data_IF_745962394480
#
_entry.id   IF_745962394480
#
_cell.length_a   1.000
_cell.length_b   1.000
_cell.length_c   1.000
_cell.angle_alpha   90.00
_cell.angle_beta   90.00
_cell.angle_gamma   90.00
#
_symmetry.space_group_name_H-M   'P 1'
#
loop_
_entity.id
_entity.type
_entity.pdbx_description
1 polymer ?
#
# COMPACT_ATOMS: atom_id res chain seq x y z
N UNK A 1 18.12 -14.14 1.63
CA UNK A 1 17.10 -15.02 2.89
C UNK A 1 16.47 -14.16 3.26
N UNK A 2 16.49 -13.52 4.27
CA UNK A 2 15.49 -12.61 5.32
C UNK A 2 14.43 -11.41 4.35
N UNK A 3 15.35 -10.97 3.44
CA UNK A 3 14.68 -9.54 2.61
C UNK A 3 13.93 -10.31 1.43
N UNK A 4 13.69 -11.50 1.23
CA UNK A 4 12.98 -12.59 0.60
C UNK A 4 11.77 -12.65 1.13
N UNK A 5 11.77 -13.24 2.46
CA UNK A 5 10.81 -13.44 3.00
C UNK A 5 10.04 -12.04 4.12
N UNK A 6 10.56 -10.91 4.00
CA UNK A 6 9.71 -10.20 4.52
C UNK A 6 9.17 -9.29 3.30
N UNK A 7 9.55 -9.48 1.48
CA UNK A 7 9.15 -8.89 0.87
C UNK A 7 7.78 -10.16 0.39
N UNK A 8 7.88 -11.08 0.58
CA UNK A 8 6.88 -12.28 0.43
C UNK A 8 5.36 -12.39 1.28
N UNK A 9 5.94 -11.59 2.56
CA UNK A 9 5.15 -11.72 3.91
C UNK A 9 4.07 -10.10 3.23
N UNK A 10 4.85 -9.30 3.28
CA UNK A 10 4.17 -8.04 2.86
C UNK A 10 3.39 -7.85 1.38
N UNK A 11 4.20 -8.33 0.33
CA UNK A 11 3.41 -7.96 -0.77
C UNK A 11 3.50 -10.06 -1.89
N UNK A 12 2.95 -10.53 -1.43
CA UNK A 12 2.93 -11.89 -1.83
C UNK A 12 3.04 -11.78 -3.16
N UNK A 13 2.03 -10.95 -4.04
CA UNK A 13 2.42 -10.64 -6.03
C UNK A 13 2.83 -10.73 -5.98
N UNK A 14 3.96 -9.26 -5.95
CA UNK A 14 4.75 -8.15 -6.17
C UNK A 14 6.19 -8.49 -6.09
N UNK A 15 5.84 -9.73 -4.86
CA UNK A 15 7.22 -10.37 -4.13
C UNK A 15 8.10 -11.31 -4.79
N UNK A 16 6.73 -12.31 -5.36
CA UNK A 16 6.69 -13.49 -6.25
C UNK A 16 7.48 -13.04 -7.68
N UNK A 17 6.68 -12.17 -8.19
CA UNK A 17 7.51 -11.79 -9.62
C UNK A 17 8.84 -10.87 -9.16
N UNK A 18 9.57 -10.40 -8.82
CA UNK A 18 10.85 -10.11 -8.09
C UNK A 18 11.26 -10.80 -7.71
N UNK A 19 11.11 -11.64 -6.81
CA UNK A 19 12.04 -13.37 -6.56
C UNK A 19 12.41 -13.92 -7.27
N UNK A 20 11.28 -14.74 -7.75
CA UNK A 20 11.42 -16.25 -8.55
C UNK A 20 12.35 -15.73 -10.00
N UNK A 21 12.24 -14.48 -10.49
CA UNK A 21 13.65 -14.28 -11.44
C UNK A 21 15.19 -13.87 -10.86
N UNK A 22 15.11 -13.38 -9.55
CA UNK A 22 15.84 -13.13 -9.00
C UNK A 22 16.92 -13.94 -8.51
N UNK A 23 16.36 -15.51 -8.16
CA UNK A 23 16.64 -16.58 -7.65
C UNK A 23 17.18 -17.47 -8.86
N UNK A 24 16.05 -17.12 -9.96
CA UNK A 24 16.63 -17.69 -11.17
C UNK A 24 18.27 -17.48 -11.77
N UNK A 25 18.24 -16.56 -11.48
CA UNK A 25 19.24 -15.78 -12.01
C UNK A 25 20.50 -15.86 -10.69
N UNK A 26 20.29 -15.91 -9.87
CA UNK A 26 21.17 -16.03 -8.74
C UNK A 26 21.39 -18.24 -8.46
N UNK A 27 20.82 -18.81 -9.24
CA UNK A 27 21.15 -20.05 -9.38
C UNK A 27 21.82 -20.59 -10.88
N UNK A 28 21.94 -19.54 -11.62
CA UNK A 28 22.33 -19.37 -12.76
C UNK A 28 24.17 -18.70 -12.63
N UNK A 29 24.25 -17.73 -11.77
CA UNK A 29 25.57 -17.70 -11.00
C UNK A 29 26.39 -18.30 -10.26
N UNK A 30 25.67 -18.70 -9.26
CA UNK A 30 25.85 -19.19 -8.06
C UNK A 30 25.18 -20.14 -7.42
N UNK A 31 26.11 -21.39 -7.31
CA UNK A 31 25.11 -22.82 -6.84
C UNK A 31 25.71 -23.25 -5.45
N UNK A 32 26.79 -22.28 -4.78
CA UNK A 32 27.28 -23.41 -3.62
C UNK A 32 26.20 -22.84 -2.29
N UNK A 33 26.88 -24.05 -1.69
CA UNK A 33 25.66 -24.03 -0.51
C UNK A 33 26.05 -23.52 0.45
N UNK A 34 26.90 -22.46 0.73
CA UNK A 34 27.37 -21.32 1.68
C UNK A 34 26.45 -20.12 0.78
N UNK A 35 25.49 -19.88 -0.51
CA UNK A 35 24.62 -19.14 -0.52
C UNK A 35 23.12 -19.30 -0.43
N UNK A 36 23.07 -20.45 -0.68
CA UNK A 36 21.67 -21.41 -0.71
C UNK A 36 21.57 -21.86 0.59
N UNK A 37 21.72 -22.33 1.23
CA UNK A 37 21.86 -22.97 2.70
C UNK A 37 20.87 -21.78 3.35
N UNK A 38 21.62 -20.54 3.75
CA UNK A 38 21.07 -19.31 4.48
C UNK A 38 19.56 -19.12 4.08
N UNK A 39 19.79 -19.09 2.58
CA UNK A 39 18.28 -18.50 2.27
C UNK A 39 16.95 -19.39 1.64
N UNK A 40 17.60 -20.48 1.77
CA UNK A 40 16.73 -22.04 2.12
C UNK A 40 16.24 -22.36 3.19
N UNK A 41 16.88 -22.24 3.77
CA UNK A 41 16.53 -21.97 6.43
C UNK A 41 15.75 -21.27 6.38
N UNK A 42 16.03 -19.95 5.92
CA UNK A 42 15.15 -18.33 5.96
C UNK A 42 13.91 -18.50 5.79
N UNK A 43 13.91 -18.88 3.57
CA UNK A 43 12.89 -19.68 3.13
C UNK A 43 11.60 -20.23 3.84
N UNK A 44 12.67 -21.28 4.44
CA UNK A 44 11.61 -22.89 5.03
C UNK A 44 10.93 -21.67 6.12
N UNK A 45 11.95 -21.51 7.01
CA UNK A 45 11.03 -20.61 8.60
C UNK A 45 10.11 -19.37 8.29
N UNK A 46 10.64 -18.91 6.90
CA UNK A 46 8.98 -17.74 6.56
C UNK A 46 7.99 -18.48 6.24
N UNK A 47 8.27 -19.45 5.18
CA UNK A 47 7.11 -20.38 4.97
C UNK A 47 6.35 -20.78 5.79
N UNK A 48 7.13 -21.99 6.73
CA UNK A 48 6.24 -22.30 8.09
C UNK A 48 5.25 -21.44 8.90
N UNK A 49 6.19 -19.66 9.21
CA UNK A 49 5.37 -18.57 10.17
C UNK A 49 4.32 -18.44 9.17
N UNK A 50 4.12 -18.35 8.06
CA UNK A 50 3.31 -17.42 7.06
C UNK A 50 2.11 -18.95 7.23
N UNK A 51 2.29 -20.22 7.15
CA UNK A 51 1.90 -21.19 6.95
C UNK A 51 0.94 -20.98 8.57
N UNK A 52 1.59 -21.09 9.12
CA UNK A 52 0.88 -21.32 10.90
C UNK A 52 -0.05 -20.18 10.78
N UNK A 53 0.38 -18.56 10.57
CA UNK A 53 -0.54 -16.91 10.72
C UNK A 53 -1.81 -17.86 9.73
N UNK A 54 -1.44 -17.90 8.69
CA UNK A 54 -2.80 -18.37 7.73
C UNK A 54 -3.65 -19.32 8.70
N UNK A 55 -2.90 -20.69 9.28
CA UNK A 55 -3.96 -21.82 9.67
C UNK A 55 -4.52 -20.84 11.18
N UNK A 56 -3.89 -19.87 11.77
CA UNK A 56 -4.65 -19.26 13.23
C UNK A 56 -5.61 -18.41 12.77
N UNK A 57 -5.79 -17.87 11.94
CA UNK A 57 -6.69 -16.88 11.40
C UNK A 57 -7.54 -17.34 10.26
N UNK A 58 -7.23 -18.29 9.45
CA UNK A 58 -8.42 -18.82 8.64
C UNK A 58 -8.50 -20.18 8.68
N UNK A 59 -8.56 -20.82 9.99
CA UNK A 59 -8.56 -22.28 9.75
C UNK A 59 -7.36 -23.17 8.71
N UNK A 60 -7.09 -22.39 7.95
CA UNK A 60 -6.49 -23.24 6.74
C UNK A 60 -4.60 -22.61 6.37
N UNK A 61 -3.55 -23.53 6.31
CA UNK A 61 -2.39 -23.05 6.29
C UNK A 61 -1.94 -22.32 4.90
N UNK A 62 -2.69 -23.10 4.01
CA UNK A 62 -2.66 -22.21 2.48
C UNK A 62 -3.74 -20.84 1.75
N UNK A 63 -4.52 -20.77 3.09
CA UNK A 63 -5.72 -19.36 3.08
C UNK A 63 -5.01 -18.62 2.91
N UNK A 64 -4.72 -17.25 3.02
CA UNK A 64 -4.11 -16.33 2.66
C UNK A 64 -5.29 -15.43 3.80
N UNK A 65 -5.19 -14.79 4.72
CA UNK A 65 -6.46 -13.80 5.10
C UNK A 65 -6.80 -13.03 4.33
N UNK A 66 -5.95 -12.56 3.31
CA UNK A 66 -6.63 -11.70 2.13
C UNK A 66 -7.73 -12.07 1.16
N UNK A 67 -7.01 -13.56 1.18
CA UNK A 67 -8.57 -14.07 0.45
C UNK A 67 -9.67 -14.72 1.03
N UNK A 68 -9.71 -14.56 2.44
CA UNK A 68 -10.43 -14.90 3.35
C UNK A 68 -11.79 -13.44 3.30
N UNK A 69 -10.78 -12.46 3.29
CA UNK A 69 -11.73 -11.00 3.47
C UNK A 69 -12.40 -10.81 2.00
N UNK A 70 -11.63 -11.05 0.71
CA UNK A 70 -12.29 -10.95 -0.40
C UNK A 70 -13.65 -11.94 -0.70
N UNK A 71 -13.69 -12.99 0.14
CA UNK A 71 -14.59 -13.84 -0.24
C UNK A 71 -16.25 -13.28 0.24
N UNK A 72 -15.48 -12.78 1.82
CA UNK A 72 -16.79 -12.57 2.89
C UNK A 72 -17.21 -10.42 1.93
N UNK A 73 -16.27 -9.49 2.36
CA UNK A 73 -16.56 -8.38 1.96
C UNK A 73 -16.74 -7.94 0.28
N UNK A 74 -15.64 -8.61 -0.37
CA UNK A 74 -15.28 -7.96 -1.49
C UNK A 74 -15.85 -8.82 -3.08
N UNK A 75 -16.47 -7.93 -3.84
CA UNK A 75 -16.75 -8.07 -5.12
C UNK A 75 -15.90 -8.09 -6.27
N UNK A 76 -15.22 -7.28 -6.42
CA UNK A 76 -14.68 -6.88 -7.32
C UNK A 76 -13.24 -7.48 -7.00
N UNK A 77 -12.46 -8.58 -8.29
CA UNK A 77 -11.47 -8.71 -7.44
C UNK A 77 -10.18 -7.89 -7.92
N UNK A 78 -8.88 -8.72 -7.30
CA UNK A 78 -7.67 -7.69 -7.05
C UNK A 78 -6.99 -7.50 -8.74
N UNK A 79 -7.32 -9.03 -9.72
CA UNK A 79 -6.73 -9.03 -11.15
C UNK A 79 -7.85 -8.81 -11.93
N UNK A 80 -7.62 -8.06 -12.90
CA UNK A 80 -8.39 -7.89 -14.22
C UNK A 80 -8.87 -9.20 -14.68
N UNK A 81 -7.86 -10.01 -15.04
CA UNK A 81 -8.12 -11.15 -15.39
C UNK A 81 -9.74 -12.08 -14.89
N UNK A 82 -9.71 -12.08 -13.53
CA UNK A 82 -10.80 -12.68 -12.97
C UNK A 82 -12.62 -12.27 -13.33
N UNK A 83 -13.54 -12.97 -12.96
CA UNK A 83 -14.86 -12.30 -13.09
C UNK A 83 -15.06 -11.61 -11.69
N UNK A 84 -16.21 -10.62 -11.53
CA UNK A 84 -16.74 -10.18 -10.52
C UNK A 84 -17.52 -11.19 -9.75
N UNK A 85 -17.48 -11.38 -8.82
CA UNK A 85 -18.11 -12.22 -7.77
C UNK A 85 -19.37 -11.86 -7.70
N UNK A 86 -20.39 -12.82 -8.08
CA UNK A 86 -21.76 -12.68 -7.69
C UNK A 86 -22.34 -13.51 -6.38
N UNK A 87 -21.77 -13.71 -5.92
CA UNK A 87 -21.94 -14.35 -4.43
C UNK A 87 -22.94 -13.21 -3.59
N UNK A 88 -23.92 -13.49 -2.67
CA UNK A 88 -23.79 -12.85 -1.66
C UNK A 88 -22.56 -12.12 -0.63
N UNK A 89 -23.02 -11.10 -0.13
CA UNK A 89 -21.93 -10.41 0.64
C UNK A 89 -22.61 -10.31 2.44
N UNK A 90 -21.77 -10.87 3.20
CA UNK A 90 -21.97 -11.04 5.05
C UNK A 90 -22.14 -9.66 4.93
N UNK A 91 -21.56 -8.59 4.87
CA UNK A 91 -21.85 -7.79 5.67
C UNK A 91 -21.12 -6.28 4.34
N UNK A 92 -21.97 -5.33 4.12
CA UNK A 92 -21.68 -4.54 2.89
C UNK A 92 -21.36 -2.70 3.76
N UNK A 93 -19.91 -2.97 4.49
CA UNK A 93 -19.82 -1.65 5.38
C UNK A 93 -19.84 -0.41 4.87
N UNK A 94 -19.53 0.09 3.46
CA UNK A 94 -18.96 0.70 2.62
C UNK A 94 -20.28 0.45 1.07
N UNK A 95 -20.50 1.51 0.70
CA UNK A 95 -21.22 1.30 -0.89
C UNK A 95 -20.53 1.96 -1.47
N UNK A 96 -19.21 1.41 -1.74
CA UNK A 96 -18.16 1.66 -2.98
C UNK A 96 -18.11 1.28 -4.17
N UNK A 97 -19.21 0.06 -4.31
CA UNK A 97 -19.24 -0.96 -4.96
C UNK A 97 -19.36 -0.48 -6.82
N UNK A 98 -20.18 0.31 -7.04
CA UNK A 98 -20.04 1.39 -7.72
C UNK A 98 -18.86 1.92 -8.55
N UNK A 99 -18.00 2.47 -7.77
CA UNK A 99 -16.77 3.18 -7.61
C UNK A 99 -15.26 1.81 -8.03
N UNK A 100 -15.59 1.29 -7.10
CA UNK A 100 -14.51 -0.38 -7.47
C UNK A 100 -15.18 -1.04 -8.93
N UNK A 101 -16.54 -1.50 -9.11
CA UNK A 101 -16.98 -1.79 -10.21
C UNK A 101 -16.42 -0.62 -11.71
N UNK A 102 -16.27 0.86 -11.48
CA UNK A 102 -15.64 1.69 -12.63
C UNK A 102 -13.96 1.86 -12.92
N UNK A 103 -13.73 0.87 -11.72
CA UNK A 103 -11.93 0.80 -11.31
C UNK A 103 -11.89 -0.31 -12.10
N UNK A 104 -12.57 -1.19 -12.03
CA UNK A 104 -12.30 -2.95 -12.79
C UNK A 104 -12.85 -2.55 -14.13
N UNK A 105 -13.72 -1.82 -14.53
CA UNK A 105 -13.90 -1.93 -15.97
C UNK A 105 -13.27 -1.29 -16.69
N UNK A 106 -12.17 0.25 -15.93
CA UNK A 106 -11.73 0.86 -16.58
C UNK A 106 -10.09 0.13 -16.57
N UNK A 107 -9.66 -1.16 -15.89
CA UNK A 107 -8.46 -1.51 -15.93
C UNK A 107 -8.90 -2.98 -17.37
N UNK A 108 -10.08 -3.18 -17.40
CA UNK A 108 -10.45 -4.12 -18.82
C UNK A 108 -10.62 -3.42 -19.62
N UNK A 109 -10.34 -2.36 -20.34
CA UNK A 109 -10.20 -1.42 -21.14
C UNK A 109 -8.77 -0.75 -21.84
N UNK A 110 -9.29 0.14 -22.71
CA UNK A 110 -8.03 0.64 -23.80
C UNK A 110 -7.32 1.52 -22.72
N UNK A 111 -8.35 2.15 -21.56
CA UNK A 111 -7.92 3.22 -21.21
C UNK A 111 -6.42 2.77 -19.78
N UNK A 112 -6.51 1.37 -19.83
CA UNK A 112 -5.24 0.71 -18.87
C UNK A 112 -3.97 1.22 -19.41
N UNK A 113 -3.73 0.95 -20.79
CA UNK A 113 -2.53 1.75 -21.59
C UNK A 113 -2.37 2.89 -21.29
N UNK A 114 -3.87 3.60 -20.65
CA UNK A 114 -2.86 5.15 -20.77
C UNK A 114 -2.83 5.23 -18.86
N UNK A 115 -3.45 4.83 -18.39
CA UNK A 115 -3.55 4.89 -16.93
C UNK A 115 -2.03 4.36 -16.15
N UNK A 116 -2.03 3.17 -16.99
CA UNK A 116 -0.52 2.41 -15.73
C UNK A 116 0.94 2.92 -16.45
N UNK A 117 0.99 3.63 -17.48
CA UNK A 117 1.63 4.43 -17.57
C UNK A 117 1.84 5.77 -16.53
N UNK A 118 1.15 6.19 -16.61
CA UNK A 118 1.07 7.54 -16.09
C UNK A 118 1.31 7.03 -13.93
N UNK A 119 0.28 5.77 -13.41
CA UNK A 119 0.45 5.31 -12.33
C UNK A 119 1.84 4.84 -12.18
N UNK A 120 2.91 4.47 -13.22
CA UNK A 120 4.13 4.39 -12.91
C UNK A 120 4.69 5.87 -13.16
N UNK A 121 4.32 6.88 -13.21
CA UNK A 121 5.34 8.07 -13.35
C UNK A 121 4.99 8.69 -12.07
N UNK A 122 3.59 8.19 -11.28
CA UNK A 122 3.17 8.55 -10.08
C UNK A 122 3.89 7.54 -8.84
N UNK A 123 4.42 6.84 -9.16
CA UNK A 123 5.22 6.00 -8.50
C UNK A 123 6.15 6.26 -8.48
N UNK A 124 7.15 6.60 -9.95
CA UNK A 124 8.40 6.96 -9.72
C UNK A 124 8.73 8.30 -9.03
N UNK A 125 8.02 9.31 -9.51
CA UNK A 125 7.78 10.82 -8.56
C UNK A 125 7.81 10.59 -6.72
N UNK A 126 6.45 9.21 -6.74
CA UNK A 126 6.41 9.49 -5.00
C UNK A 126 8.05 9.18 -4.51
N UNK A 127 8.67 8.08 -5.04
CA UNK A 127 10.25 7.06 -4.27
C UNK A 127 10.97 8.49 -4.25
N UNK A 128 11.56 9.38 -6.04
CA UNK A 128 12.23 9.56 -6.12
C UNK A 128 12.20 11.19 -6.22
N UNK A 129 10.93 11.84 -5.60
CA UNK A 129 10.70 13.07 -5.50
C UNK A 129 10.85 13.86 -6.82
N UNK A 130 11.54 13.67 -7.28
CA UNK A 130 11.88 14.38 -9.20
C UNK A 130 12.23 13.65 -10.00
N UNK A 131 11.52 13.59 -11.34
CA UNK A 131 11.52 12.49 -12.54
C UNK A 131 12.83 12.59 -12.64
N UNK A 132 13.93 14.14 -12.76
CA UNK A 132 15.21 14.23 -13.35
C UNK A 132 16.25 13.38 -13.05
N UNK A 133 16.38 12.61 -11.96
CA UNK A 133 16.65 11.74 -11.74
C UNK A 133 16.62 10.00 -13.05
N UNK A 134 15.57 10.22 -13.50
CA UNK A 134 15.17 8.92 -14.51
C UNK A 134 16.08 9.49 -16.04
N UNK A 135 15.83 10.92 -16.38
CA UNK A 135 16.54 10.97 -17.60
C UNK A 135 18.08 10.66 -18.08
N UNK A 136 18.92 10.44 -17.68
CA UNK A 136 19.96 9.41 -17.34
C UNK A 136 19.68 7.83 -18.17
N UNK A 137 18.44 7.61 -16.96
CA UNK A 137 18.06 6.38 -17.56
C UNK A 137 17.83 6.58 -18.91
N UNK A 138 16.66 7.14 -19.05
CA UNK A 138 16.10 6.73 -20.45
C UNK A 138 17.02 7.47 -21.45
N UNK A 139 18.03 8.08 -21.56
CA UNK A 139 19.16 8.60 -22.47
C UNK A 139 20.14 7.09 -22.68
N UNK A 140 20.43 6.85 -21.43
CA UNK A 140 21.50 5.95 -21.76
C UNK A 140 21.25 4.43 -21.90
N UNK A 141 19.30 4.30 -21.94
CA UNK A 141 18.11 3.28 -22.10
C UNK A 141 19.23 1.72 -23.29
N UNK A 142 19.59 2.04 -24.18
CA UNK A 142 20.19 1.09 -25.00
C UNK A 142 21.20 0.70 -24.53
N UNK A 143 22.42 1.19 -23.94
CA UNK A 143 23.42 1.06 -23.62
C UNK A 143 22.89 0.12 -21.97
N UNK A 144 22.26 0.63 -21.41
CA UNK A 144 21.77 -0.49 -20.15
C UNK A 144 21.29 -1.53 -20.50
N UNK A 145 20.32 -1.88 -21.36
CA UNK A 145 20.37 -3.15 -21.95
C UNK A 145 21.12 -4.06 -23.24
N UNK A 146 22.37 -3.43 -22.97
CA UNK A 146 23.55 -4.40 -23.95
C UNK A 146 24.09 -4.94 -22.93
N UNK A 147 24.80 -3.82 -21.58
CA UNK A 147 25.23 -4.06 -20.61
C UNK A 147 24.78 -5.43 -20.27
N UNK A 148 25.72 -6.81 -20.11
CA UNK A 148 25.25 -7.89 -19.57
C UNK A 148 24.67 -7.49 -17.86
N UNK A 149 25.58 -6.65 -17.48
CA UNK A 149 25.58 -6.51 -15.79
C UNK A 149 24.07 -5.78 -15.59
N UNK A 150 23.38 -4.64 -16.56
CA UNK A 150 21.87 -3.91 -15.87
C UNK A 150 21.01 -4.70 -16.94
N UNK A 151 21.19 -5.37 -18.13
CA UNK A 151 20.24 -6.62 -18.45
C UNK A 151 18.92 -6.88 -17.79
N UNK A 152 19.40 -7.65 -16.86
CA UNK A 152 18.56 -8.34 -16.17
C UNK A 152 17.42 -7.37 -14.73
N UNK A 153 18.81 -6.39 -14.84
CA UNK A 153 17.08 -5.20 -14.01
C UNK A 153 16.67 -4.63 -14.77
N UNK A 154 16.86 -4.33 -16.30
CA UNK A 154 15.85 -3.77 -17.42
C UNK A 154 14.75 -4.65 -17.68
N UNK A 155 15.26 -6.17 -17.45
CA UNK A 155 13.92 -6.84 -17.97
C UNK A 155 13.19 -7.48 -17.10
N UNK A 156 13.53 -6.83 -15.64
CA UNK A 156 12.86 -7.22 -14.50
C UNK A 156 11.92 -6.23 -14.17
N UNK A 157 12.48 -4.83 -14.20
CA UNK A 157 11.60 -3.78 -14.71
C UNK A 157 10.16 -3.90 -15.40
N UNK A 158 10.64 -4.40 -17.19
CA UNK A 158 9.69 -4.26 -18.07
C UNK A 158 8.72 -5.90 -17.84
N UNK A 159 9.23 -6.87 -17.15
CA UNK A 159 8.39 -7.96 -16.65
C UNK A 159 7.99 -7.51 -15.36
N UNK A 160 8.17 -6.31 -14.56
CA UNK A 160 7.07 -6.02 -13.50
C UNK A 160 6.27 -4.73 -13.48
N UNK A 161 6.44 -4.02 -14.82
CA UNK A 161 5.68 -3.16 -15.83
C UNK A 161 4.57 -3.95 -16.29
N UNK A 162 4.93 -5.13 -17.19
CA UNK A 162 3.55 -6.08 -17.63
C UNK A 162 2.84 -6.61 -16.74
N UNK A 163 3.27 -6.88 -15.59
CA UNK A 163 2.62 -7.78 -14.53
C UNK A 163 1.71 -7.30 -13.97
N UNK A 164 1.68 -5.52 -13.48
CA UNK A 164 1.29 -4.37 -13.33
C UNK A 164 -0.07 -4.37 -13.98
N UNK A 165 -0.18 -4.55 -15.63
CA UNK A 165 -1.28 -4.49 -16.52
C UNK A 165 -2.65 -5.25 -16.04
N UNK A 166 -2.10 -6.45 -15.15
CA UNK A 166 -3.60 -7.07 -14.63
C UNK A 166 -3.98 -7.41 -13.18
N UNK A 167 -3.45 -6.14 -12.71
CA UNK A 167 -4.10 -5.53 -11.15
C UNK A 167 -5.23 -4.34 -11.55
N UNK A 168 -6.12 -4.60 -10.74
CA UNK A 168 -7.28 -3.56 -11.06
C UNK A 168 -7.01 -2.43 -10.03
N UNK A 169 -6.15 -2.84 -8.78
CA UNK A 169 -5.79 -1.98 -7.69
C UNK A 169 -4.42 -1.55 -8.00
N UNK A 170 -4.03 -0.24 -8.36
CA UNK A 170 -2.99 -0.06 -8.43
C UNK A 170 -2.64 1.63 -7.23
N UNK A 171 -1.36 1.20 -6.41
CA UNK A 171 -0.85 2.54 -5.23
C UNK A 171 0.45 2.77 -5.41
N UNK A 172 1.16 3.75 -5.75
CA UNK A 172 2.30 4.05 -5.96
C UNK A 172 3.48 2.32 -4.40
N UNK A 173 2.66 2.30 -3.69
CA UNK A 173 3.95 1.38 -2.78
C UNK A 173 3.32 -0.16 -3.06
N UNK A 174 2.78 -0.50 -4.06
CA UNK A 174 2.87 -1.36 -4.43
C UNK A 174 3.55 -1.75 -5.83
N UNK A 175 4.25 -0.91 -6.13
CA UNK A 175 5.50 -1.29 -7.13
C UNK A 175 6.62 -1.05 -6.39
N UNK A 176 6.87 -0.98 -5.08
CA UNK A 176 8.08 -0.52 -3.99
C UNK A 176 9.11 -2.04 -4.63
N UNK A 177 8.90 -3.29 -4.73
CA UNK A 177 9.60 -4.57 -5.24
C UNK A 177 10.62 -4.23 -6.36
N UNK A 178 10.09 -3.18 -6.85
CA UNK A 178 10.86 -2.39 -8.27
C UNK A 178 11.70 -1.81 -8.03
N UNK A 179 11.83 -0.94 -7.24
CA UNK A 179 12.63 0.17 -6.74
C UNK A 179 14.27 -0.23 -7.03
N UNK A 180 14.37 -1.60 -5.82
CA UNK A 180 15.65 -1.38 -5.80
C UNK A 180 16.56 -1.94 -7.50
N UNK A 181 15.41 -2.50 -8.75
CA UNK A 181 16.44 -2.64 -10.18
C UNK A 181 16.40 -1.41 -10.75
N UNK A 182 15.39 -0.37 -10.57
CA UNK A 182 15.37 1.15 -11.06
C UNK A 182 16.41 1.92 -10.54
N UNK A 183 16.66 1.36 -8.71
CA UNK A 183 17.98 2.34 -8.13
C UNK A 183 19.22 1.82 -9.22
N UNK A 184 19.86 0.56 -9.13
CA UNK A 184 20.64 -0.33 -9.91
C UNK A 184 20.78 0.69 -11.47
N UNK A 185 19.67 0.80 -12.14
CA UNK A 185 19.58 1.49 -13.52
C UNK A 185 20.10 3.20 -13.21
N UNK A 186 19.33 3.50 -12.60
CA UNK A 186 19.87 4.95 -12.18
C UNK A 186 21.44 5.18 -11.46
N UNK A 187 21.92 4.99 -10.50
CA UNK A 187 23.09 4.27 -10.39
C UNK A 187 24.40 4.28 -11.66
N UNK A 188 23.97 3.56 -12.42
CA UNK A 188 24.38 2.90 -13.63
C UNK A 188 24.41 3.81 -14.47
N UNK A 189 23.14 4.57 -14.96
CA UNK A 189 22.69 5.56 -15.82
C UNK A 189 23.65 7.09 -15.29
N UNK A 190 23.81 7.25 -14.29
CA UNK A 190 24.14 7.87 -13.84
C UNK A 190 25.94 8.04 -13.96
N UNK A 191 26.47 6.94 -13.84
CA UNK A 191 27.91 6.77 -14.42
C UNK A 191 28.25 6.84 -15.61
N UNK A 192 27.53 6.51 -16.30
CA UNK A 192 27.72 6.90 -18.14
C UNK A 192 27.39 8.14 -18.46
N UNK A 193 26.49 8.90 -17.38
CA UNK A 193 26.15 10.63 -17.32
C UNK A 193 28.02 11.02 -17.15
N UNK A 194 28.42 10.75 -15.83
CA UNK A 194 29.24 11.18 -15.33
C UNK A 194 31.04 10.80 -16.53
N UNK A 195 30.88 9.83 -17.07
CA UNK A 195 31.93 9.63 -17.91
C UNK A 195 31.90 10.44 -19.67
N UNK A 196 30.72 10.74 -19.75
CA UNK A 196 30.14 11.57 -21.06
C UNK A 196 31.08 13.06 -20.55
N UNK A 197 31.38 13.44 -21.85
CA UNK A 197 32.13 14.40 -22.79
C UNK A 197 32.18 15.20 -23.96
N UNK A 198 31.61 16.12 -24.03
CA UNK A 198 31.49 16.81 -25.03
C UNK A 198 32.60 18.24 -25.21
N UNK A 199 33.19 17.44 -26.58
CA UNK A 199 34.29 18.72 -27.44
C UNK A 199 35.59 18.44 -26.38
N UNK A 200 35.83 17.04 -25.83
CA UNK A 200 36.70 16.81 -24.98
C UNK A 200 37.12 17.46 -23.31
N UNK A 201 35.38 17.99 -22.92
CA UNK A 201 35.04 18.37 -21.80
C UNK A 201 34.62 17.77 -21.25
N UNK A 202 34.80 17.62 -19.49
CA UNK A 202 33.75 16.92 -19.22
C UNK A 202 32.30 17.12 -18.47
N UNK A 203 31.45 17.61 -19.36
CA UNK A 203 30.43 18.21 -19.16
C UNK A 203 29.38 17.53 -17.91
N UNK A 204 29.48 15.97 -18.57
CA UNK A 204 29.14 15.13 -17.86
C UNK A 204 29.04 15.02 -16.28
N UNK A 205 30.25 14.88 -15.68
CA UNK A 205 30.68 15.27 -14.38
C UNK A 205 29.81 16.41 -13.75
N UNK A 206 29.76 17.24 -14.20
CA UNK A 206 29.30 18.79 -14.34
C UNK A 206 27.75 18.54 -13.81
N UNK A 207 27.33 17.61 -15.07
CA UNK A 207 25.57 17.80 -14.76
C UNK A 207 24.99 16.80 -13.55
N UNK A 208 26.00 16.15 -13.42
CA UNK A 208 26.17 15.03 -11.94
C UNK A 208 25.84 15.88 -10.83
N UNK A 209 27.00 16.33 -10.99
CA UNK A 209 27.12 17.24 -9.46
C UNK A 209 25.85 18.57 -9.52
N UNK A 210 25.54 18.87 -10.48
CA UNK A 210 24.30 20.27 -10.75
C UNK A 210 22.98 19.45 -10.38
N UNK A 211 23.15 17.98 -10.67
CA UNK A 211 21.19 17.69 -10.40
C UNK A 211 20.75 17.56 -9.26
N UNK A 212 21.73 16.83 -7.75
CA UNK A 212 20.99 17.39 -6.62
C UNK A 212 21.01 18.39 -6.46
N UNK A 213 21.95 19.70 -6.35
CA UNK A 213 22.02 21.23 -6.23
C UNK A 213 20.50 21.38 -6.56
N UNK A 214 20.20 21.58 -7.89
CA UNK A 214 18.95 21.56 -8.67
C UNK A 214 17.37 21.46 -8.09
N UNK A 215 17.31 19.99 -7.84
CA UNK A 215 16.35 19.14 -6.88
C UNK A 215 16.12 20.18 -5.50
N UNK A 216 17.46 19.86 -5.20
CA UNK A 216 17.68 21.02 -3.23
C UNK A 216 16.95 22.36 -3.74
N UNK A 217 17.11 23.09 -4.55
CA UNK A 217 16.73 24.06 -4.90
C UNK A 217 15.37 24.45 -5.26
N UNK A 218 14.93 23.56 -5.93
CA UNK A 218 13.68 23.34 -6.57
C UNK A 218 12.51 22.85 -5.24
N UNK A 219 13.48 22.05 -4.32
CA UNK A 219 12.57 21.53 -3.35
C UNK A 219 12.34 22.82 -2.22
N UNK A 220 13.19 23.80 -1.87
CA UNK A 220 13.36 25.05 -0.86
C UNK A 220 12.32 25.66 -1.54
N UNK A 221 12.69 25.82 -2.80
CA UNK A 221 11.23 26.83 -3.10
C UNK A 221 9.66 25.83 -3.09
N UNK A 222 9.29 24.78 -3.61
CA UNK A 222 8.24 24.36 -3.16
C UNK A 222 7.80 24.69 -1.90
N UNK A 223 8.53 24.19 -1.12
CA UNK A 223 8.29 24.45 0.69
C UNK A 223 8.00 25.85 1.04
N UNK A 224 8.69 26.69 0.40
CA UNK A 224 8.62 27.95 0.43
C UNK A 224 7.33 28.72 -0.09
N UNK A 225 6.74 28.54 -1.22
CA UNK A 225 5.64 28.69 -1.23
C UNK A 225 4.58 27.91 -0.73
N UNK A 226 4.44 26.49 -0.62
CA UNK A 226 3.83 25.51 0.44
C UNK A 226 3.13 26.40 1.93
N UNK A 227 3.99 27.20 2.34
CA UNK A 227 4.30 27.92 3.63
C UNK A 227 4.05 29.45 3.58
N UNK A 228 4.19 29.74 2.39
CA UNK A 228 3.46 31.67 1.71
C UNK A 228 1.74 30.54 1.49
N UNK A 229 1.55 30.05 0.78
CA UNK A 229 -0.04 29.65 0.84
C UNK A 229 -0.23 28.99 2.11
N UNK A 230 0.21 28.56 3.21
CA UNK A 230 -0.43 28.04 4.62
C UNK A 230 -1.10 26.51 4.22
N UNK A 231 -0.98 25.93 2.98
CA UNK A 231 -1.20 24.46 2.64
C UNK A 231 -0.89 23.48 3.38
N UNK A 232 0.02 23.32 4.31
CA UNK A 232 0.37 22.40 5.24
C UNK A 232 -0.06 21.80 6.42
N UNK A 233 -1.20 22.76 6.61
CA UNK A 233 -2.01 22.93 8.25
C UNK A 233 -2.83 22.36 8.06
N UNK A 234 -4.05 22.17 6.98
CA UNK A 234 -5.74 21.93 7.08
C UNK A 234 -5.14 20.61 6.87
N UNK A 235 -4.84 20.03 5.92
CA UNK A 235 -5.18 18.16 5.72
C UNK A 235 -4.62 17.52 6.81
N UNK A 236 -3.52 18.03 7.34
CA UNK A 236 -2.77 17.17 8.91
C UNK A 236 -3.58 17.08 9.83
N UNK A 237 -4.38 18.76 9.88
CA UNK A 237 -5.07 19.10 11.17
C UNK A 237 -6.33 18.14 11.08
N UNK A 238 -6.82 17.88 10.34
CA UNK A 238 -8.48 16.66 9.26
C UNK A 238 -8.56 15.45 10.18
N UNK A 239 -7.43 14.59 9.51
CA UNK A 239 -6.95 13.70 10.17
C UNK A 239 -6.70 13.21 11.77
N UNK A 240 -6.17 14.41 12.02
CA UNK A 240 -5.33 14.27 13.79
C UNK A 240 -6.65 14.89 14.28
N UNK A 241 -7.35 15.95 13.82
CA UNK A 241 -8.70 16.08 14.82
C UNK A 241 -9.69 14.98 14.64
N UNK A 242 -10.09 14.01 13.81
CA UNK A 242 -10.52 13.50 13.82
C UNK A 242 -10.45 12.04 15.01
N UNK A 243 -8.73 11.63 15.00
CA UNK A 243 -8.53 11.00 16.23
C UNK A 243 -8.35 11.40 17.15
N UNK A 244 -8.01 12.39 17.39
CA UNK A 244 -7.63 13.44 18.84
C UNK A 244 -9.93 13.55 19.26
N UNK A 245 -10.58 13.80 18.31
CA UNK A 245 -11.99 13.71 18.59
C UNK A 245 -12.51 12.29 19.44
N UNK A 246 -11.59 11.26 18.47
CA UNK A 246 -12.29 9.76 18.99
C UNK A 246 -11.57 9.73 20.31
N UNK A 247 -10.65 10.29 20.84
CA UNK A 247 -9.94 10.21 21.89
C UNK A 247 -10.68 10.69 23.20
N UNK A 248 -10.60 12.24 22.65
CA UNK A 248 -11.60 12.97 23.69
C UNK A 248 -13.00 12.32 24.00
N UNK A 249 -13.89 11.95 22.75
CA UNK A 249 -14.90 11.28 23.11
C UNK A 249 -14.96 10.30 24.39
N UNK A 250 -13.81 9.00 23.78
CA UNK A 250 -13.26 7.53 24.85
C UNK A 250 -13.32 8.36 25.99
N UNK A 251 -11.94 9.39 26.41
CA UNK A 251 -12.06 10.22 27.80
C UNK A 251 -12.75 11.02 28.52
N UNK A 252 -13.81 11.84 27.86
CA UNK A 252 -15.50 12.34 28.77
C UNK A 252 -16.01 10.83 28.56
N UNK A 253 -16.48 9.97 28.04
CA UNK A 253 -17.22 8.91 28.48
C UNK A 253 -17.36 8.13 29.41
N UNK A 254 -15.62 7.65 29.61
CA UNK A 254 -15.19 6.91 30.38
C UNK A 254 -14.71 7.81 31.62
N UNK A 255 -14.78 9.21 31.68
CA UNK A 255 -14.72 10.16 33.04
C UNK A 255 -16.18 10.17 33.51
N UNK A 256 -17.15 10.60 32.51
CA UNK A 256 -18.48 10.82 33.00
C UNK A 256 -19.19 9.61 33.47
N UNK A 257 -18.83 8.07 33.02
CA UNK A 257 -19.22 6.98 33.18
C UNK A 257 -18.34 5.85 33.17
N UNK A 258 -18.01 5.66 34.59
CA UNK A 258 -16.57 4.43 34.41
C UNK A 258 -17.20 3.30 34.23
N UNK A 259 -16.68 2.46 33.65
CA UNK A 259 -17.10 1.42 33.10
C UNK A 259 -16.44 0.81 31.38
N UNK A 260 -17.19 -0.14 31.08
CA UNK A 260 -16.86 -0.80 29.58
C UNK A 260 -18.16 -0.08 28.78
N UNK A 261 -18.19 0.33 27.45
CA UNK A 261 -19.03 0.63 26.91
C UNK A 261 -18.66 0.55 25.05
N UNK A 262 -19.73 0.14 24.58
CA UNK A 262 -19.99 -0.10 23.44
C UNK A 262 -20.68 1.23 22.28
N UNK A 263 -19.91 1.71 21.33
CA UNK A 263 -20.88 3.02 20.54
C UNK A 263 -20.73 2.25 19.21
N UNK A 264 -22.31 2.54 18.84
CA UNK A 264 -23.05 2.06 17.06
C UNK A 264 -22.52 3.44 16.54
N UNK A 265 -22.22 3.48 15.35
CA UNK A 265 -21.74 4.05 14.77
C UNK A 265 -22.64 3.90 13.54
N UNK A 266 -23.47 4.69 13.06
CA UNK A 266 -24.82 4.73 12.43
C UNK A 266 -23.93 6.19 11.40
N UNK A 267 -23.64 5.99 10.36
CA UNK A 267 -23.11 6.26 9.21
C UNK A 267 -24.40 6.98 8.20
N UNK A 268 -24.41 8.04 8.20
CA UNK A 268 -25.69 8.73 7.11
C UNK A 268 -24.86 8.64 5.92
N UNK A 269 -23.93 8.11 5.32
CA UNK A 269 -23.25 8.08 4.40
C UNK A 269 -21.76 8.76 4.64
N UNK A 270 -20.37 8.22 4.08
CA UNK A 270 -19.18 8.75 4.02
C UNK A 270 -18.57 9.06 2.90
N UNK A 271 -18.06 9.94 2.69
CA UNK A 271 -17.47 10.84 1.77
C UNK A 271 -15.92 10.27 1.08
N UNK A 272 -15.78 9.75 2.28
CA UNK A 272 -14.06 8.89 2.06
C UNK A 272 -14.12 7.33 3.02
N UNK A 273 -13.59 6.16 2.56
CA UNK A 273 -13.59 5.17 3.57
C UNK A 273 -12.74 5.83 4.39
N UNK A 274 -11.72 7.19 4.54
CA UNK A 274 -10.73 7.61 5.30
C UNK A 274 -11.25 7.90 6.78
N UNK A 275 -12.69 8.59 6.49
CA UNK A 275 -13.07 9.12 7.87
C UNK A 275 -13.62 8.20 8.25
N UNK A 276 -13.23 6.60 8.53
CA UNK A 276 -14.09 5.75 9.38
C UNK A 276 -13.51 5.50 10.70
N UNK A 277 -14.46 5.72 11.79
CA UNK A 277 -14.51 5.87 13.30
C UNK A 277 -14.71 4.29 13.83
N UNK A 278 -14.83 2.93 13.30
CA UNK A 278 -15.63 1.82 13.44
C UNK A 278 -13.91 1.12 13.62
N UNK A 279 -13.23 1.67 14.49
CA UNK A 279 -11.22 1.10 14.25
C UNK A 279 -11.06 0.77 16.23
N UNK A 280 -10.37 -0.08 16.58
CA UNK A 280 -10.26 -0.91 17.93
C UNK A 280 -9.23 -1.53 18.00
N UNK A 281 -8.61 -1.65 19.26
CA UNK A 281 -7.28 -1.97 19.72
C UNK A 281 -7.31 -3.85 19.44
N UNK A 282 -6.50 -4.56 19.35
CA UNK A 282 -6.18 -5.74 19.28
C UNK A 282 -6.91 -6.65 19.82
N UNK A 283 -7.13 -6.44 21.41
CA UNK A 283 -7.98 -7.22 21.99
C UNK A 283 -9.51 -6.67 22.17
N UNK A 284 -10.25 -6.61 21.49
CA UNK A 284 -11.10 -5.94 21.37
C UNK A 284 -11.96 -6.37 22.89
N UNK A 285 -11.80 -7.69 23.23
CA UNK A 285 -13.22 -8.51 24.34
C UNK A 285 -12.42 -7.03 26.03
N UNK A 286 -11.13 -6.75 25.48
CA UNK A 286 -10.55 -5.80 27.38
C UNK A 286 -10.80 -4.63 27.16
N UNK A 287 -11.09 -4.16 25.28
CA UNK A 287 -10.99 -2.40 25.40
C UNK A 287 -11.99 -1.85 26.04
N UNK A 288 -11.81 -0.96 26.73
CA UNK A 288 -12.73 0.01 27.83
C UNK A 288 -13.84 0.50 26.71
N UNK A 289 -13.61 0.87 25.23
CA UNK A 289 -14.40 1.26 24.46
C UNK A 289 -14.66 0.42 23.24
N UNK A 290 -15.53 0.03 22.47
CA UNK A 290 -15.29 -0.49 21.34
C UNK A 290 -16.59 0.24 20.64
N UNK A 291 -16.17 0.58 19.33
CA UNK A 291 -16.54 1.26 18.37
C UNK A 291 -17.16 0.15 17.54
N UNK A 292 -18.43 -0.20 17.04
CA UNK A 292 -19.20 -1.23 16.06
C UNK A 292 -20.25 -0.68 14.87
N UNK A 293 -20.19 -0.75 14.26
CA UNK A 293 -21.03 -0.72 12.98
C UNK A 293 -22.45 -0.29 13.46
N UNK A 294 -23.48 0.19 13.08
CA UNK A 294 -25.21 0.57 13.31
C UNK A 294 -25.29 -0.70 12.27
N UNK A 295 -25.37 -1.97 12.79
CA UNK A 295 -26.72 -2.80 11.38
C UNK A 295 -28.35 -3.12 11.70
N UNK A 296 -28.50 -2.36 12.49
CA UNK A 296 -29.87 -2.63 13.43
C UNK A 296 -30.09 -2.88 14.33
N UNK A 297 -31.55 -3.27 14.57
CA UNK A 297 -31.65 -3.54 16.09
C UNK A 297 -31.56 -5.21 16.04
N UNK A 298 -32.00 -5.88 14.92
CA UNK A 298 -31.86 -7.33 15.14
C UNK A 298 -30.01 -7.48 15.31
N UNK A 299 -29.32 -7.34 14.66
CA UNK A 299 -28.53 -7.31 14.61
C UNK A 299 -26.93 -6.84 15.76
N UNK A 300 -27.36 -5.62 16.44
CA UNK A 300 -27.15 -4.71 17.66
C UNK A 300 -27.60 -5.43 18.59
N UNK A 301 -28.77 -6.25 18.76
CA UNK A 301 -29.15 -6.67 20.16
C UNK A 301 -28.39 -8.09 20.55
N UNK A 302 -27.48 -9.13 18.79
CA UNK A 302 -26.97 -10.18 19.26
C UNK A 302 -25.16 -9.32 20.19
N UNK A 303 -24.65 -8.14 19.50
CA UNK A 303 -23.91 -7.47 20.38
C UNK A 303 -23.99 -7.36 21.41
N UNK A 304 -25.35 -6.78 21.94
CA UNK A 304 -25.61 -6.40 23.18
C UNK A 304 -25.31 -7.82 24.47
N UNK A 305 -26.20 -8.57 23.61
CA UNK A 305 -26.39 -10.26 24.39
C UNK A 305 -24.89 -10.43 24.50
N UNK A 306 -23.82 -10.42 23.49
CA UNK A 306 -22.12 -10.79 23.57
C UNK A 306 -21.63 -10.30 24.36
N UNK A 307 -21.79 -8.95 24.57
CA UNK A 307 -21.01 -7.75 25.47
C UNK A 307 -21.56 -7.59 27.26
N UNK A 308 -22.86 -8.36 27.13
CA UNK A 308 -23.50 -8.55 28.75
C UNK A 308 -23.03 -7.72 29.88
N UNK A 309 -23.41 -6.70 30.07
CA UNK A 309 -22.66 -5.65 31.10
C UNK A 309 -21.68 -4.48 30.96
N UNK A 310 -21.74 -4.49 29.51
CA UNK A 310 -20.88 -2.90 28.76
C UNK A 310 -22.22 -2.09 28.45
N UNK A 311 -22.35 -0.42 28.93
CA UNK A 311 -22.95 0.23 28.15
C UNK A 311 -22.96 0.58 26.70
N UNK A 312 -23.82 0.86 26.49
CA UNK A 312 -24.72 1.14 25.13
C UNK A 312 -24.63 2.49 24.55
N UNK A 313 -24.38 2.89 23.11
CA UNK A 313 -24.51 4.45 23.09
C UNK A 313 -24.56 4.39 21.74
N UNK A 314 -24.74 5.42 20.95
CA UNK A 314 -24.85 5.81 19.32
C UNK A 314 -24.54 7.06 19.21
N UNK A 315 -23.56 6.62 18.03
CA UNK A 315 -23.18 7.86 17.53
C UNK A 315 -23.21 8.44 16.35
N UNK A 316 -23.68 9.44 16.00
CA UNK A 316 -23.73 10.01 14.46
C UNK A 316 -22.76 10.89 14.03
N UNK A 317 -21.74 10.32 13.02
CA UNK A 317 -20.83 11.55 12.57
C UNK A 317 -21.21 12.30 11.37
N UNK A 318 -22.33 13.36 12.06
CA UNK A 318 -22.72 14.47 11.01
C UNK A 318 -21.97 15.82 11.42
N UNK A 319 -22.42 16.74 10.77
CA UNK A 319 -21.78 18.11 11.13
C UNK A 319 -22.14 18.43 12.19
N UNK A 320 -22.59 17.95 13.34
CA UNK A 320 -22.65 18.26 15.01
C UNK A 320 -22.04 16.52 15.05
N UNK A 321 -21.15 16.61 15.97
CA UNK A 321 -21.12 15.56 16.40
C UNK A 321 -21.91 14.97 17.72
N UNK A 322 -22.82 13.79 17.55
CA UNK A 322 -23.29 13.50 18.92
C UNK A 322 -23.29 12.01 19.28
N UNK A 323 -23.50 11.93 20.51
CA UNK A 323 -23.53 10.81 21.29
C UNK A 323 -24.58 10.63 22.18
N UNK A 324 -25.29 9.65 22.25
CA UNK A 324 -26.99 9.26 23.11
C UNK A 324 -26.71 8.35 23.21
N UNK A 325 -27.16 8.02 24.50
CA UNK A 325 -27.75 6.33 24.59
C UNK A 325 -28.48 5.39 23.80
N UNK A 326 -28.01 4.46 23.44
CA UNK A 326 -28.43 3.61 22.36
C UNK A 326 -29.87 3.10 22.29
#
# INVERSE_FOLDING_TARGET
GVGAVVVILARPFEGLLLLVPALIALAMANRTPRVWLPIIVTGVLGASWLAYDNYRITGRALRLPYREYYEQYEIVPPFSILPISVAPRNLRHFDLESRNRGTYERARSWHLLIDRPLDWITLLRYYYGNLIWLLPVLVFMPALWRSRKTRFAVSLVAFLGAASLIEVWWYPHYGAPVLAAVLILVAQSMRYLAQWKYQGRRVGRFLVNAMPVAVFLVMIASEAEATSKHWTADQIVSRNAQIAQKENIETELLKNQPGQHVIFVSYAGLSSPHEEWIYNPANMDAAPVIWALDLGQTENEKLRNYYAGRSFWRFKPAKSLSIEPY
#
